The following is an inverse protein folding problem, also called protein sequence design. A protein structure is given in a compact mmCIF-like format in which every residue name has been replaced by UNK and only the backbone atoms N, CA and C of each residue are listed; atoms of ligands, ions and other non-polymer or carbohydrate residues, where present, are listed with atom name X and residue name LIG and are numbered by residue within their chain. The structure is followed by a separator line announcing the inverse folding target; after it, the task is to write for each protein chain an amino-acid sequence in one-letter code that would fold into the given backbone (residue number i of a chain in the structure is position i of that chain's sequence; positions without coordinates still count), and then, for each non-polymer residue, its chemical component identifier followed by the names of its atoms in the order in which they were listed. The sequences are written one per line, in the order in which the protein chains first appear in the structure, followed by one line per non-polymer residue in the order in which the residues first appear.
data_IF_241061001405
#
_entry.id   IF_241061001405
#
_cell.length_a   1.000
_cell.length_b   1.000
_cell.length_c   1.000
_cell.angle_alpha   90.00
_cell.angle_beta   90.00
_cell.angle_gamma   90.00
#
_symmetry.space_group_name_H-M   'P 1'
#
loop_
_entity.id
_entity.type
_entity.pdbx_description
1 polymer ?
#
# COMPACT_ATOMS: atom_id res chain seq x y z
N UNK A 1 -47.32 17.14 17.63
CA UNK A 1 -46.37 18.26 17.71
C UNK A 1 -46.23 17.89 16.41
N UNK A 2 -46.54 18.86 14.76
CA UNK A 2 -45.94 18.71 13.82
C UNK A 2 -44.61 18.74 13.75
N UNK A 3 -43.68 17.91 13.74
CA UNK A 3 -42.47 17.88 13.24
C UNK A 3 -41.66 19.33 12.37
N UNK A 4 -41.15 19.59 12.36
CA UNK A 4 -40.50 20.91 11.70
C UNK A 4 -39.95 20.15 10.11
N UNK A 5 -40.24 21.23 8.83
CA UNK A 5 -39.21 19.95 7.84
C UNK A 5 -37.82 19.76 7.86
N UNK A 6 -37.19 21.07 8.62
CA UNK A 6 -35.95 20.45 9.06
C UNK A 6 -35.74 19.52 9.74
N UNK A 7 -35.95 19.22 10.59
CA UNK A 7 -35.58 17.95 11.26
C UNK A 7 -36.02 16.79 10.20
N UNK A 8 -37.53 16.91 9.63
CA UNK A 8 -37.56 15.94 8.28
C UNK A 8 -36.57 15.81 7.71
N UNK A 9 -36.01 17.34 7.46
CA UNK A 9 -34.60 16.83 5.93
C UNK A 9 -33.47 16.18 6.67
N UNK A 10 -33.23 16.39 8.13
CA UNK A 10 -31.98 15.88 8.48
C UNK A 10 -32.14 14.17 8.80
N UNK A 11 -33.65 13.73 9.19
CA UNK A 11 -34.10 12.05 9.02
C UNK A 11 -33.84 11.80 7.73
N UNK A 12 -34.33 12.25 6.21
CA UNK A 12 -34.35 11.76 5.78
C UNK A 12 -33.78 10.63 4.77
N UNK A 13 -32.39 11.02 4.74
CA UNK A 13 -30.59 10.17 4.74
C UNK A 13 -30.54 9.08 5.79
N UNK A 14 -31.25 8.92 6.65
CA UNK A 14 -31.28 7.98 7.72
C UNK A 14 -32.74 7.13 7.32
N UNK A 15 -33.52 7.59 7.17
CA UNK A 15 -34.57 6.72 6.87
C UNK A 15 -34.71 5.86 5.84
N UNK A 16 -33.94 6.77 4.32
CA UNK A 16 -33.78 5.89 3.04
C UNK A 16 -32.38 5.06 3.42
N UNK A 17 -31.05 4.93 4.28
CA UNK A 17 -30.36 4.25 4.71
C UNK A 17 -30.98 3.37 5.94
N UNK A 18 -32.05 3.03 5.67
CA UNK A 18 -32.61 2.27 6.70
C UNK A 18 -32.11 2.01 8.21
N UNK A 19 -30.98 2.59 8.74
CA UNK A 19 -31.49 2.92 10.10
C UNK A 19 -31.46 4.01 10.78
N UNK A 20 -32.48 4.39 10.78
CA UNK A 20 -33.54 5.19 11.80
C UNK A 20 -34.53 4.06 12.42
N UNK A 21 -34.70 4.68 13.59
CA UNK A 21 -35.71 3.93 14.62
C UNK A 21 -36.82 4.54 13.69
N UNK A 22 -37.58 3.29 14.68
CA UNK A 22 -39.11 3.22 14.05
C UNK A 22 -39.97 4.41 14.17
N UNK A 23 -40.10 4.64 15.55
CA UNK A 23 -40.89 6.05 15.49
C UNK A 23 -40.22 7.39 14.47
N UNK A 24 -38.74 7.26 14.41
CA UNK A 24 -38.30 8.36 13.21
C UNK A 24 -38.88 8.40 11.84
N UNK A 25 -39.08 7.01 11.89
CA UNK A 25 -39.40 6.26 10.57
C UNK A 25 -40.97 6.89 10.46
N UNK A 26 -41.71 6.57 11.12
CA UNK A 26 -43.19 6.71 11.44
C UNK A 26 -43.83 8.14 11.31
N UNK A 27 -42.41 8.98 11.81
CA UNK A 27 -42.61 10.24 11.64
C UNK A 27 -42.37 10.78 10.58
N UNK A 28 -41.62 10.81 9.75
CA UNK A 28 -41.11 11.25 8.79
C UNK A 28 -42.38 10.69 7.56
N UNK A 29 -42.76 9.46 7.45
CA UNK A 29 -44.01 9.09 7.13
C UNK A 29 -45.12 9.90 6.85
N UNK A 30 -45.73 9.87 8.22
CA UNK A 30 -46.60 11.18 8.49
C UNK A 30 -46.45 12.63 7.94
N UNK A 31 -45.72 13.02 7.78
CA UNK A 31 -45.25 14.43 7.60
C UNK A 31 -45.22 14.17 6.12
N UNK A 32 -44.60 13.43 5.28
CA UNK A 32 -44.52 13.04 4.28
C UNK A 32 -45.89 13.03 3.18
N UNK A 33 -47.30 12.92 4.20
CA UNK A 33 -48.48 12.76 3.49
C UNK A 33 -48.83 14.14 3.44
N UNK A 34 -48.26 14.68 4.31
CA UNK A 34 -48.70 16.83 4.48
C UNK A 34 -48.03 17.70 3.67
N UNK A 35 -46.81 17.04 3.39
CA UNK A 35 -45.63 18.20 3.21
C UNK A 35 -45.56 17.67 1.68
N UNK A 36 -45.66 18.80 0.74
CA UNK A 36 -45.34 18.30 -0.79
C UNK A 36 -43.75 18.22 -1.17
N UNK A 37 -43.16 19.29 -0.26
CA UNK A 37 -41.41 20.00 -0.64
C UNK A 37 -40.63 18.30 0.52
N UNK A 38 -41.27 18.30 1.48
CA UNK A 38 -39.94 17.19 1.87
C UNK A 38 -40.61 15.54 1.27
N UNK A 39 -41.67 15.48 0.30
CA UNK A 39 -41.89 14.19 -0.62
C UNK A 39 -41.14 14.38 -1.64
N UNK A 40 -40.78 15.60 -2.34
CA UNK A 40 -39.86 15.61 -3.96
C UNK A 40 -38.73 15.62 -2.85
N UNK A 41 -37.89 15.70 -1.96
CA UNK A 41 -36.60 15.48 -1.48
C UNK A 41 -36.49 14.31 -1.18
N UNK A 42 -37.97 13.23 -0.78
CA UNK A 42 -37.86 12.32 -0.52
C UNK A 42 -37.18 11.08 -1.29
N UNK A 43 -38.32 11.53 -2.40
CA UNK A 43 -38.16 10.90 -4.12
C UNK A 43 -36.91 11.38 -4.51
N UNK A 44 -35.88 12.65 -4.71
CA UNK A 44 -34.97 12.80 -5.23
C UNK A 44 -33.39 11.41 -4.33
N UNK A 45 -33.08 10.58 -5.55
CA UNK A 45 -32.30 9.61 -4.64
C UNK A 45 -31.02 10.53 -4.30
N UNK A 46 -30.88 9.96 -3.05
CA UNK A 46 -29.42 10.66 -2.40
C UNK A 46 -28.86 9.67 -3.36
N UNK A 47 -27.82 10.52 -4.77
CA UNK A 47 -26.53 10.32 -4.89
C UNK A 47 -25.75 9.76 -3.97
N UNK A 48 -25.34 8.01 -3.89
CA UNK A 48 -24.74 7.14 -3.06
C UNK A 48 -23.85 7.97 -2.37
N UNK A 49 -23.53 8.67 -1.50
CA UNK A 49 -22.71 8.95 -0.33
C UNK A 49 -21.62 7.80 -0.85
N UNK A 50 -20.74 8.09 -1.22
CA UNK A 50 -19.31 7.25 -1.54
C UNK A 50 -18.53 7.44 0.13
N UNK A 51 -19.04 6.97 1.25
CA UNK A 51 -18.44 6.43 2.13
C UNK A 51 -18.30 4.56 1.98
N UNK A 52 -16.90 4.67 1.42
CA UNK A 52 -15.96 4.06 1.54
C UNK A 52 -14.76 4.52 1.19
N UNK A 53 -13.87 5.22 2.06
CA UNK A 53 -12.70 5.54 2.05
C UNK A 53 -11.95 4.40 2.38
N UNK A 54 -11.95 3.55 1.66
CA UNK A 54 -10.99 2.11 1.99
C UNK A 54 -10.11 2.06 2.76
N UNK A 55 -10.39 1.91 3.73
CA UNK A 55 -9.25 2.00 4.98
C UNK A 55 -8.38 0.46 5.09
N UNK A 56 -9.00 -0.14 4.28
CA UNK A 56 -8.06 -1.35 3.86
C UNK A 56 -6.91 -1.09 3.28
N UNK A 57 -7.03 -0.80 1.90
CA UNK A 57 -6.43 0.16 0.95
C UNK A 57 -5.08 1.06 1.38
N UNK A 58 -5.80 2.04 2.80
CA UNK A 58 -4.65 2.13 3.32
C UNK A 58 -3.73 1.63 4.45
N UNK A 59 -4.04 1.03 5.01
CA UNK A 59 -3.82 -0.33 5.98
C UNK A 59 -2.86 -0.84 5.18
N UNK A 60 -2.84 -1.11 4.26
CA UNK A 60 -2.24 -2.26 3.56
C UNK A 60 -0.86 -1.68 2.72
N UNK A 61 -1.54 -0.07 2.22
CA UNK A 61 -0.34 0.57 2.39
C UNK A 61 0.63 1.18 2.68
N UNK A 62 0.58 1.54 4.50
CA UNK A 62 1.03 1.53 5.51
C UNK A 62 2.07 0.59 5.78
N UNK A 63 1.38 -0.75 5.91
CA UNK A 63 2.21 -1.89 6.34
C UNK A 63 3.24 -2.08 5.62
N UNK A 64 2.51 -2.24 4.07
CA UNK A 64 4.06 -2.72 2.89
C UNK A 64 5.08 -1.15 3.33
N UNK A 65 5.02 0.20 3.42
CA UNK A 65 6.09 1.04 3.55
C UNK A 65 6.86 0.22 4.89
N UNK A 66 6.13 0.21 6.04
CA UNK A 66 6.87 -0.32 7.41
C UNK A 66 7.53 -1.37 7.25
N UNK A 67 6.88 -2.34 6.90
CA UNK A 67 7.59 -3.74 5.99
C UNK A 67 9.00 -3.48 5.22
N UNK A 68 9.14 -2.52 4.26
CA UNK A 68 10.25 -2.12 3.30
C UNK A 68 11.16 -1.60 4.04
N UNK A 69 10.82 -0.47 5.05
CA UNK A 69 12.06 0.37 5.78
C UNK A 69 12.63 -0.57 6.71
N UNK A 70 11.78 -1.63 7.41
CA UNK A 70 12.24 -2.74 8.33
C UNK A 70 13.38 -3.40 8.12
N UNK A 71 12.66 -3.82 6.65
CA UNK A 71 13.53 -4.75 5.72
C UNK A 71 15.31 -3.92 5.57
N UNK A 72 14.69 -2.77 4.89
CA UNK A 72 16.12 -1.74 4.96
C UNK A 72 16.63 -1.80 5.62
N UNK A 73 16.69 -1.35 7.32
CA UNK A 73 17.49 -1.40 8.31
C UNK A 73 18.07 -2.51 8.68
N UNK A 74 17.66 -3.90 8.47
CA UNK A 74 17.97 -4.83 8.92
C UNK A 74 19.24 -5.62 8.21
N UNK A 75 19.09 -4.74 6.85
CA UNK A 75 20.23 -5.10 5.74
C UNK A 75 21.28 -4.12 6.04
N UNK A 76 20.97 -3.15 6.35
CA UNK A 76 22.00 -2.32 6.24
C UNK A 76 22.81 -2.14 7.42
N UNK A 77 22.26 -2.82 8.77
CA UNK A 77 22.67 -3.42 10.09
C UNK A 77 23.41 -4.19 9.82
N UNK A 78 23.35 -5.46 9.21
CA UNK A 78 23.72 -6.84 9.04
C UNK A 78 25.29 -6.27 8.05
N UNK A 79 24.71 -5.22 7.10
CA UNK A 79 26.50 -4.84 6.26
C UNK A 79 27.35 -4.03 6.85
N UNK A 80 26.64 -3.24 7.56
CA UNK A 80 27.49 -2.82 8.49
C UNK A 80 28.04 -2.94 9.77
N UNK A 81 27.36 -4.06 10.57
CA UNK A 81 27.97 -5.45 11.01
C UNK A 81 28.91 -6.16 10.94
N UNK A 82 28.86 -6.51 9.43
CA UNK A 82 29.76 -7.24 8.65
C UNK A 82 31.46 -6.37 8.96
N UNK A 83 31.12 -4.73 7.98
CA UNK A 83 31.81 -3.99 7.60
C UNK A 83 32.81 -4.10 8.52
N UNK A 84 32.01 -3.99 10.20
CA UNK A 84 33.15 -3.29 11.71
C UNK A 84 33.53 -4.95 11.70
N UNK A 85 33.58 -5.92 11.49
CA UNK A 85 34.44 -6.98 11.89
C UNK A 85 35.47 -7.17 11.45
N UNK A 86 36.18 -6.76 12.11
CA UNK A 86 38.31 -6.64 11.57
C UNK A 86 38.36 -7.91 11.55
N UNK A 87 37.77 -8.40 12.30
CA UNK A 87 38.52 -10.31 12.33
C UNK A 87 37.83 -11.29 11.26
N UNK A 88 36.99 -10.68 10.18
CA UNK A 88 36.77 -11.31 9.24
C UNK A 88 38.07 -11.82 8.07
N UNK A 89 38.47 -13.07 8.05
CA UNK A 89 39.59 -13.63 7.07
C UNK A 89 38.93 -12.88 5.39
N UNK A 90 39.51 -12.67 4.52
CA UNK A 90 39.62 -12.34 3.47
C UNK A 90 39.30 -13.79 2.76
N UNK A 91 38.12 -14.44 3.06
CA UNK A 91 37.72 -15.05 2.56
C UNK A 91 36.16 -15.16 1.83
N UNK A 92 36.08 -15.65 0.54
CA UNK A 92 34.58 -15.13 -0.36
C UNK A 92 33.76 -15.12 0.37
N UNK A 93 33.26 -16.24 0.98
CA UNK A 93 32.37 -16.34 1.70
C UNK A 93 31.50 -15.29 2.43
N UNK A 94 31.66 -13.87 2.96
CA UNK A 94 31.16 -12.71 3.51
C UNK A 94 30.64 -11.74 2.24
N UNK A 95 31.35 -11.72 1.04
CA UNK A 95 31.20 -11.04 -0.12
C UNK A 95 30.01 -11.53 -1.12
N UNK A 96 30.32 -13.02 -1.21
CA UNK A 96 29.06 -13.73 -1.32
C UNK A 96 27.71 -13.64 -1.04
N UNK A 97 27.88 -13.85 0.14
CA UNK A 97 26.47 -13.73 1.35
C UNK A 97 25.90 -12.08 0.94
N UNK A 98 26.29 -11.13 0.94
CA UNK A 98 26.07 -9.81 0.97
C UNK A 98 25.63 -9.53 -0.96
N UNK A 99 26.75 -10.39 -1.81
CA UNK A 99 25.76 -10.26 -2.92
C UNK A 99 24.18 -11.38 -3.44
N UNK A 100 24.09 -12.19 -2.57
CA UNK A 100 23.20 -13.17 -2.88
C UNK A 100 22.03 -12.27 -2.32
N UNK A 101 22.32 -11.71 -0.86
CA UNK A 101 21.53 -11.06 0.17
C UNK A 101 20.74 -9.90 -0.92
N UNK A 102 21.57 -8.98 -1.22
CA UNK A 102 21.25 -8.15 -2.73
C UNK A 102 20.14 -8.16 -3.79
N UNK A 103 21.12 -9.45 -4.15
CA UNK A 103 20.16 -9.99 -5.26
C UNK A 103 18.54 -10.92 -4.50
N UNK A 104 18.42 -11.43 -3.63
CA UNK A 104 17.32 -11.75 -3.15
C UNK A 104 15.99 -10.54 -2.72
N UNK A 105 17.05 -9.30 -2.30
CA UNK A 105 16.22 -8.52 -1.73
C UNK A 105 15.36 -7.82 -3.37
N UNK A 106 16.46 -7.75 -4.09
CA UNK A 106 15.99 -7.10 -6.19
C UNK A 106 14.95 -7.77 -5.90
N UNK A 107 14.19 -9.14 -5.86
CA UNK A 107 13.79 -10.09 -6.60
C UNK A 107 12.76 -9.95 -6.14
N UNK A 108 12.89 -9.77 -4.21
CA UNK A 108 11.44 -9.41 -3.05
C UNK A 108 10.88 -7.95 -3.60
N UNK A 109 11.46 -7.21 -3.85
CA UNK A 109 11.06 -5.97 -4.39
C UNK A 109 10.11 -5.75 -5.66
N UNK A 110 11.13 -6.45 -6.41
CA UNK A 110 10.66 -6.82 -7.80
C UNK A 110 9.18 -7.51 -8.07
N UNK A 111 9.07 -9.21 -7.19
CA UNK A 111 8.06 -9.07 -6.91
C UNK A 111 6.70 -8.94 -5.93
N UNK A 112 7.29 -7.80 -5.14
CA UNK A 112 6.46 -6.90 -4.41
C UNK A 112 5.59 -5.82 -5.13
N UNK A 113 6.19 -5.43 -6.35
CA UNK A 113 5.83 -4.34 -6.86
C UNK A 113 4.89 -4.91 -7.99
N UNK A 114 4.08 -6.01 -8.37
CA UNK A 114 3.23 -6.93 -9.44
C UNK A 114 1.78 -7.01 -9.28
N UNK A 115 1.29 -5.45 -8.80
CA UNK A 115 0.10 -5.32 -9.08
C UNK A 115 -0.71 -3.70 -9.22
N UNK A 116 -0.43 -3.32 -10.03
CA UNK A 116 -1.18 -1.73 -9.74
C UNK A 116 -0.34 -0.66 -11.43
N UNK A 117 0.72 -1.01 -12.45
CA UNK A 117 1.00 -0.40 -12.97
C UNK A 117 2.19 -0.62 -13.58
N UNK A 118 1.57 -0.60 -15.85
CA UNK A 118 2.04 -1.26 -16.62
C UNK A 118 3.88 0.15 -17.49
N UNK A 119 3.47 1.20 -16.08
CA UNK A 119 4.53 2.26 -16.86
C UNK A 119 5.74 2.11 -15.75
N UNK A 120 5.41 1.78 -14.76
CA UNK A 120 6.88 1.90 -13.73
C UNK A 120 7.51 0.08 -13.88
N UNK A 121 6.83 -0.67 -14.36
CA UNK A 121 7.78 -1.73 -14.84
C UNK A 121 8.86 -1.78 -15.83
N UNK A 122 8.83 -0.88 -16.56
CA UNK A 122 9.74 -0.57 -17.90
C UNK A 122 10.96 0.13 -17.59
N UNK A 123 10.69 1.42 -16.30
CA UNK A 123 11.94 1.89 -15.27
C UNK A 123 12.53 0.71 -15.00
N UNK A 124 12.07 -0.20 -13.90
CA UNK A 124 12.59 -1.16 -12.95
C UNK A 124 13.33 -2.00 -13.63
N UNK A 125 12.52 -2.68 -14.46
CA UNK A 125 13.38 -3.33 -15.66
C UNK A 125 14.80 -2.99 -16.58
N UNK A 126 15.08 -1.97 -16.51
CA UNK A 126 15.84 -0.67 -16.76
C UNK A 126 17.09 -1.02 -15.46
N UNK A 127 16.79 -0.78 -14.61
CA UNK A 127 17.81 -0.56 -13.11
C UNK A 127 18.01 -1.95 -12.96
N UNK A 128 17.08 -3.20 -13.07
CA UNK A 128 17.03 -4.89 -12.50
C UNK A 128 18.63 -5.05 -13.70
N UNK A 129 17.97 -4.77 -14.81
CA UNK A 129 19.83 -5.41 -15.35
C UNK A 129 20.53 -4.46 -15.60
N UNK A 130 20.83 -3.08 -15.24
CA UNK A 130 21.53 -2.48 -14.95
C UNK A 130 22.45 -3.06 -13.28
N UNK A 131 21.90 -3.28 -12.54
CA UNK A 131 22.44 -4.48 -11.41
C UNK A 131 23.21 -5.37 -11.79
N UNK A 132 22.26 -6.19 -12.71
CA UNK A 132 22.83 -7.85 -13.12
C UNK A 132 23.99 -7.28 -13.82
N UNK A 133 24.31 -6.28 -14.77
CA UNK A 133 25.49 -6.13 -15.28
C UNK A 133 26.73 -5.65 -14.88
N UNK A 134 26.37 -4.74 -13.93
CA UNK A 134 27.60 -4.22 -12.95
C UNK A 134 28.00 -5.74 -11.87
N UNK A 135 27.07 -6.71 -11.39
CA UNK A 135 27.30 -7.64 -10.81
C UNK A 135 27.91 -8.70 -11.17
N UNK A 136 27.59 -8.85 -12.81
CA UNK A 136 28.95 -10.14 -13.69
C UNK A 136 29.80 -9.04 -14.17
N UNK A 137 30.23 -8.10 -14.38
CA UNK A 137 31.05 -8.04 -14.51
C UNK A 137 32.18 -7.79 -13.36
N UNK A 138 31.81 -7.33 -11.97
CA UNK A 138 32.40 -7.54 -10.94
C UNK A 138 32.89 -8.71 -10.29
N UNK A 139 31.83 -9.75 -10.86
CA UNK A 139 32.44 -11.14 -10.66
C UNK A 139 33.38 -11.51 -11.47
N UNK A 140 33.03 -11.24 -12.87
CA UNK A 140 34.43 -11.36 -14.06
C UNK A 140 35.55 -11.11 -13.53
N UNK A 141 35.60 -9.75 -13.10
CA UNK A 141 36.82 -9.36 -12.84
C UNK A 141 37.77 -9.70 -11.53
N UNK A 142 36.72 -10.09 -10.71
CA UNK A 142 37.31 -10.89 -9.49
C UNK A 142 37.71 -11.95 -9.79
N UNK A 143 37.17 -13.10 -10.97
CA UNK A 143 37.35 -14.14 -11.40
C UNK A 143 38.60 -13.97 -12.09
N UNK A 144 39.02 -13.00 -13.12
CA UNK A 144 40.39 -12.92 -13.59
C UNK A 144 41.60 -12.52 -12.51
N UNK A 145 41.16 -11.79 -11.69
CA UNK A 145 42.19 -11.16 -10.45
C UNK A 145 42.34 -12.44 -9.85
N UNK A 146 41.71 -13.57 -9.67
CA UNK A 146 42.08 -14.49 -8.76
C UNK A 146 42.66 -15.58 -9.94
N UNK A 147 42.25 -15.57 -10.74
CA UNK A 147 42.95 -17.14 -12.16
C UNK A 147 44.26 -16.36 -12.42
N UNK A 148 44.18 -15.05 -12.50
CA UNK A 148 45.83 -14.78 -12.96
C UNK A 148 46.69 -14.10 -11.46
N UNK A 149 46.53 -14.61 -10.37
CA UNK A 149 47.13 -14.28 -9.56
C UNK A 149 47.99 -15.73 -9.03
N UNK A 150 48.72 -15.77 -9.90
CA UNK A 150 49.99 -17.21 -10.01
C UNK A 150 51.36 -16.40 -10.31
#
# INVERSE_FOLDING_TARGET
MKASCEIIRDLIPLVKDNVASQESTNLVSEHLKNCESCKLEFGHEALPIQKDVDDKRVLVSIKKKLFLISSALLLFGAFMGMALNKNTSSNFMPIVVVVLSTVIVGILIFKFKWKGDKSVSRFFVGKAIGTIIVFAILGIYLLLKYLFQF
#
